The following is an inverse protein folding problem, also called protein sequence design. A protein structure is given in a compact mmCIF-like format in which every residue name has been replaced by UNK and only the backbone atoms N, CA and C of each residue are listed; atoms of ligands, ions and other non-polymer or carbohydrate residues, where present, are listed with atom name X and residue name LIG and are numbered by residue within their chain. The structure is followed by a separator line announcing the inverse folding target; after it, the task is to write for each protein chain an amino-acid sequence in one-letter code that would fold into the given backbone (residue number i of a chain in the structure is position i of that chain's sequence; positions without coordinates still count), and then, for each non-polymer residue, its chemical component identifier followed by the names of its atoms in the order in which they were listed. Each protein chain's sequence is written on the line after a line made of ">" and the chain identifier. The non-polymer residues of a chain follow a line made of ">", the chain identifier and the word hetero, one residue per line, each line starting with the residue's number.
data_IF_853606924619
#
_entry.id   IF_853606924619
#
_cell.length_a   1.000
_cell.length_b   1.000
_cell.length_c   1.000
_cell.angle_alpha   90.00
_cell.angle_beta   90.00
_cell.angle_gamma   90.00
#
_symmetry.space_group_name_H-M   'P 1'
#
loop_
_entity.id
_entity.type
_entity.pdbx_description
1 polymer ?
#
# COMPACT_ATOMS: atom_id res chain seq x y z
N UNK A 1 -3.25 -35.31 -16.32
CA UNK A 1 -2.66 -35.33 -14.82
C UNK A 1 -4.00 -35.12 -14.09
N UNK A 2 -3.88 -36.33 -13.36
CA UNK A 2 -5.03 -36.50 -11.93
C UNK A 2 -4.96 -35.69 -10.97
N UNK A 3 -5.99 -35.31 -10.53
CA UNK A 3 -6.34 -34.44 -9.77
C UNK A 3 -6.32 -34.91 -8.56
N UNK A 4 -4.73 -34.32 -8.08
CA UNK A 4 -4.58 -34.58 -6.79
C UNK A 4 -4.46 -34.25 -5.46
N UNK A 5 -5.69 -33.57 -5.59
CA UNK A 5 -6.55 -32.33 -4.82
C UNK A 5 -6.89 -33.31 -3.25
N UNK A 6 -6.36 -33.63 -2.62
CA UNK A 6 -7.29 -34.22 -1.40
C UNK A 6 -8.50 -33.92 -1.53
N UNK A 7 -9.57 -34.31 -0.71
CA UNK A 7 -10.94 -34.35 -0.29
C UNK A 7 -10.63 -33.41 1.30
N UNK A 8 -11.14 -32.32 0.42
CA UNK A 8 -11.01 -31.04 1.63
C UNK A 8 -12.49 -31.60 2.60
N UNK A 9 -11.83 -32.10 4.08
CA UNK A 9 -13.29 -32.19 4.69
C UNK A 9 -14.35 -30.37 4.59
N UNK A 10 -14.91 -30.28 5.26
CA UNK A 10 -16.05 -28.88 5.68
C UNK A 10 -15.57 -28.06 6.01
N UNK A 11 -14.19 -27.95 6.46
CA UNK A 11 -13.55 -27.15 7.36
C UNK A 11 -12.11 -26.71 6.91
N UNK A 12 -12.29 -27.23 5.44
CA UNK A 12 -10.98 -26.69 4.51
C UNK A 12 -11.12 -26.25 3.48
N UNK A 13 -10.23 -25.08 3.03
CA UNK A 13 -10.38 -24.31 1.77
C UNK A 13 -8.81 -24.05 1.32
N UNK A 14 -8.86 -24.58 -0.67
CA UNK A 14 -7.78 -24.46 -0.98
C UNK A 14 -8.07 -23.27 -2.42
N UNK A 15 -7.09 -22.75 -2.79
CA UNK A 15 -7.74 -22.30 -3.63
C UNK A 15 -6.25 -22.24 -4.84
N UNK A 16 -6.43 -22.97 -5.59
CA UNK A 16 -4.81 -23.48 -6.29
C UNK A 16 -3.71 -22.53 -6.97
N UNK A 17 -5.13 -21.53 -7.57
CA UNK A 17 -4.16 -20.13 -8.51
C UNK A 17 -3.28 -19.58 -7.41
N UNK A 18 -3.63 -19.56 -6.06
CA UNK A 18 -2.87 -19.03 -5.27
C UNK A 18 -1.80 -19.57 -4.24
N UNK A 19 -2.18 -21.13 -4.33
CA UNK A 19 -1.28 -21.92 -3.51
C UNK A 19 -1.48 -22.05 -1.96
N UNK A 20 -3.21 -21.27 -1.92
CA UNK A 20 -3.38 -20.97 -0.51
C UNK A 20 -4.13 -22.19 -0.02
N UNK A 21 -3.96 -22.34 1.37
CA UNK A 21 -4.96 -23.35 1.76
C UNK A 21 -5.11 -22.90 3.61
N UNK A 22 -6.45 -22.76 3.70
CA UNK A 22 -7.07 -22.88 5.58
C UNK A 22 -7.30 -23.92 5.49
N UNK A 23 -7.22 -24.38 6.93
CA UNK A 23 -7.52 -25.14 7.89
C UNK A 23 -7.79 -24.80 8.55
N UNK A 24 -9.10 -25.72 9.11
CA UNK A 24 -9.59 -25.68 10.15
C UNK A 24 -9.81 -26.52 11.11
N UNK A 25 -9.44 -27.65 10.83
CA UNK A 25 -9.38 -28.59 11.70
C UNK A 25 -9.37 -28.65 12.77
N UNK A 26 -8.50 -27.91 13.39
CA UNK A 26 -7.89 -27.40 14.94
C UNK A 26 -9.08 -26.48 15.69
N UNK A 27 -9.65 -25.79 14.85
CA UNK A 27 -11.27 -25.33 15.52
C UNK A 27 -12.23 -25.45 16.11
N UNK A 28 -13.06 -25.56 16.94
CA UNK A 28 -14.05 -25.68 17.55
C UNK A 28 -15.16 -25.17 16.98
N UNK A 29 -15.56 -25.74 15.52
CA UNK A 29 -16.28 -25.63 14.71
C UNK A 29 -16.65 -26.54 13.75
N UNK A 30 -17.97 -26.61 14.15
CA UNK A 30 -18.73 -27.84 13.48
C UNK A 30 -19.82 -27.52 12.48
N UNK A 31 -20.66 -28.69 11.92
CA UNK A 31 -21.35 -28.17 10.93
C UNK A 31 -22.81 -26.95 11.84
N UNK A 32 -22.78 -27.92 12.92
CA UNK A 32 -24.09 -26.96 13.84
C UNK A 32 -23.93 -25.93 13.74
N UNK A 33 -22.27 -25.39 14.20
CA UNK A 33 -21.71 -24.02 14.64
C UNK A 33 -21.49 -23.29 13.35
N UNK A 34 -21.44 -23.65 12.20
CA UNK A 34 -21.65 -22.87 11.23
C UNK A 34 -23.09 -22.49 10.53
N UNK A 35 -23.82 -22.97 10.61
CA UNK A 35 -25.56 -23.33 11.10
C UNK A 35 -26.05 -21.94 11.55
N UNK A 36 -25.47 -22.20 12.80
CA UNK A 36 -25.99 -20.45 13.84
C UNK A 36 -25.24 -19.33 12.99
N UNK A 37 -24.47 -19.15 12.06
CA UNK A 37 -23.76 -17.78 11.91
C UNK A 37 -24.11 -18.18 9.91
N UNK A 38 -25.02 -18.76 9.43
CA UNK A 38 -25.19 -18.81 8.13
C UNK A 38 -25.91 -17.18 8.15
N UNK A 39 -27.15 -17.31 8.74
CA UNK A 39 -27.80 -15.86 8.67
C UNK A 39 -26.84 -14.59 8.81
N UNK A 40 -26.17 -14.04 9.53
CA UNK A 40 -25.70 -12.91 9.50
C UNK A 40 -24.48 -12.78 8.59
N UNK A 41 -23.94 -13.96 8.13
CA UNK A 41 -23.14 -14.13 6.89
C UNK A 41 -23.60 -13.38 5.87
N UNK A 42 -25.25 -14.42 5.08
CA UNK A 42 -25.66 -14.02 4.25
C UNK A 42 -26.15 -12.41 3.89
N UNK A 43 -26.68 -11.31 5.50
CA UNK A 43 -26.52 -10.58 5.51
C UNK A 43 -25.14 -9.34 5.26
N UNK A 44 -24.21 -10.22 5.85
CA UNK A 44 -22.52 -9.66 5.87
C UNK A 44 -22.25 -9.72 4.65
N UNK A 45 -22.53 -10.92 3.49
CA UNK A 45 -22.71 -10.66 1.60
C UNK A 45 -23.00 -9.88 0.95
N UNK A 46 -24.64 -9.35 1.40
CA UNK A 46 -25.22 -8.40 0.50
C UNK A 46 -24.48 -7.33 1.14
N UNK A 47 -24.29 -7.21 2.43
CA UNK A 47 -23.21 -5.17 2.84
C UNK A 47 -22.16 -5.08 2.05
N UNK A 48 -21.42 -6.46 1.81
CA UNK A 48 -20.20 -6.40 1.18
C UNK A 48 -20.76 -6.00 -0.72
N UNK A 49 -21.81 -6.65 -1.08
CA UNK A 49 -21.89 -6.36 -2.46
C UNK A 49 -22.63 -4.50 -2.31
N UNK A 50 -22.78 -4.40 -1.40
CA UNK A 50 -23.53 -2.68 -1.83
C UNK A 50 -22.54 -1.85 -1.15
N UNK A 51 -21.59 -2.19 -0.74
CA UNK A 51 -20.19 -1.78 -0.26
C UNK A 51 -19.31 -1.88 -1.18
N UNK A 52 -19.09 -2.68 -2.29
CA UNK A 52 -18.39 -2.52 -3.40
C UNK A 52 -18.77 -1.40 -4.33
N UNK A 53 -19.90 -1.66 -4.58
CA UNK A 53 -20.98 -0.83 -5.28
C UNK A 53 -20.95 0.14 -5.09
N UNK A 54 -20.59 0.46 -4.11
CA UNK A 54 -19.75 2.10 -4.33
C UNK A 54 -21.19 2.55 -2.53
N UNK A 55 -21.71 2.06 -1.56
CA UNK A 55 -22.61 2.26 -0.90
C UNK A 55 -21.75 3.37 0.03
N UNK A 56 -21.98 4.42 1.17
CA UNK A 56 -21.80 5.34 1.44
C UNK A 56 -21.38 4.21 3.31
N UNK A 57 -20.43 3.85 3.32
CA UNK A 57 -20.39 3.36 4.51
C UNK A 57 -19.29 4.05 5.15
N UNK A 58 -19.04 4.77 5.81
CA UNK A 58 -18.84 5.93 6.41
C UNK A 58 -19.99 6.67 6.73
N UNK A 59 -20.72 6.84 7.37
CA UNK A 59 -21.66 8.16 7.41
C UNK A 59 -21.59 8.98 8.47
N UNK A 60 -20.51 8.70 9.08
CA UNK A 60 -19.99 10.65 9.65
C UNK A 60 -18.61 11.08 8.95
N UNK A 61 -18.14 10.11 8.33
CA UNK A 61 -17.53 11.13 6.90
C UNK A 61 -18.01 11.21 5.44
N UNK A 62 -19.49 10.77 5.46
CA UNK A 62 -19.80 10.83 4.09
C UNK A 62 -19.19 9.96 2.95
N UNK A 63 -18.38 8.90 3.09
CA UNK A 63 -17.31 8.31 2.19
C UNK A 63 -17.56 6.93 2.03
N UNK A 64 -17.50 6.45 0.73
CA UNK A 64 -17.12 5.21 0.56
C UNK A 64 -16.15 4.31 0.87
N UNK A 65 -15.70 3.43 0.37
CA UNK A 65 -14.68 2.60 0.69
C UNK A 65 -14.14 1.92 -0.30
N UNK A 66 -13.35 1.93 -1.25
CA UNK A 66 -13.22 1.73 -2.53
C UNK A 66 -11.85 1.23 -2.77
N UNK A 67 -11.01 0.67 -1.71
CA UNK A 67 -9.80 0.01 -2.42
C UNK A 67 -9.77 -1.52 -2.45
N UNK A 68 -11.10 -1.98 -2.97
CA UNK A 68 -11.30 -3.01 -3.96
C UNK A 68 -10.81 -2.93 -5.34
N UNK A 69 -11.32 -1.66 -5.24
CA UNK A 69 -11.00 -1.20 -6.53
C UNK A 69 -9.50 -0.79 -7.55
N UNK A 70 -8.72 -0.76 -6.77
CA UNK A 70 -7.76 -0.61 -6.60
C UNK A 70 -6.79 -1.77 -7.56
N UNK A 71 -7.37 -3.06 -7.12
CA UNK A 71 -6.79 -4.23 -7.34
C UNK A 71 -7.69 -4.60 -8.83
N UNK A 72 -9.16 -4.13 -8.74
CA UNK A 72 -9.72 -4.33 -10.01
C UNK A 72 -10.80 -3.32 -10.52
N UNK A 73 -10.32 -2.22 -11.34
CA UNK A 73 -10.74 -0.96 -11.59
C UNK A 73 -12.07 -1.23 -12.34
N UNK A 74 -12.25 -1.87 -12.95
CA UNK A 74 -13.23 -2.10 -13.81
C UNK A 74 -14.36 -2.65 -12.86
N UNK A 75 -14.56 -2.92 -11.78
CA UNK A 75 -15.43 -2.85 -10.52
C UNK A 75 -15.86 -1.53 -10.00
N UNK A 76 -15.53 -0.26 -9.91
CA UNK A 76 -15.48 1.02 -9.65
C UNK A 76 -16.67 1.25 -10.16
N UNK A 77 -17.69 2.01 -9.60
CA UNK A 77 -18.74 2.77 -9.68
C UNK A 77 -18.94 3.70 -10.30
N UNK A 78 -18.11 4.04 -10.87
CA UNK A 78 -17.89 4.86 -12.11
C UNK A 78 -16.64 4.81 -13.06
N UNK A 79 -16.97 4.81 -14.31
CA UNK A 79 -16.07 4.86 -15.50
C UNK A 79 -14.62 6.04 -14.80
N UNK A 80 -15.39 7.38 -14.21
CA UNK A 80 -13.99 8.59 -13.43
C UNK A 80 -13.21 7.46 -12.81
N UNK A 81 -13.74 6.77 -12.00
CA UNK A 81 -13.07 6.00 -10.85
C UNK A 81 -12.27 5.17 -11.43
N UNK A 82 -12.35 3.99 -12.48
CA UNK A 82 -11.65 3.14 -12.95
C UNK A 82 -10.38 4.27 -13.50
N UNK A 83 -10.84 4.95 -14.41
CA UNK A 83 -9.73 5.64 -14.99
C UNK A 83 -8.54 6.11 -14.54
N UNK A 84 -8.95 6.78 -13.32
CA UNK A 84 -8.25 8.01 -12.36
C UNK A 84 -7.22 6.68 -11.23
N UNK A 85 -7.45 5.28 -11.37
CA UNK A 85 -6.98 4.03 -10.44
C UNK A 85 -5.88 3.64 -11.68
N UNK A 86 -6.65 3.35 -12.64
CA UNK A 86 -5.52 2.86 -14.00
C UNK A 86 -3.95 3.41 -14.24
N UNK A 87 -4.83 5.12 -14.45
CA UNK A 87 -3.53 6.35 -14.36
C UNK A 87 -2.90 6.35 -13.36
N UNK A 88 -3.13 6.36 -11.82
CA UNK A 88 -2.42 6.18 -10.93
C UNK A 88 -1.36 5.44 -10.96
N UNK A 89 -1.80 3.43 -11.11
CA UNK A 89 -0.94 2.41 -11.55
C UNK A 89 -0.09 2.91 -12.90
N UNK A 90 -0.37 3.46 -13.48
CA UNK A 90 0.59 3.57 -14.76
C UNK A 90 1.25 4.60 -14.37
N UNK A 91 1.40 5.61 -13.20
CA UNK A 91 1.95 6.88 -13.30
C UNK A 91 3.22 6.26 -11.91
N UNK A 92 2.73 5.29 -11.04
CA UNK A 92 3.70 4.53 -9.98
C UNK A 92 4.61 3.87 -11.05
N UNK A 93 3.98 2.68 -11.73
CA UNK A 93 5.39 2.14 -12.74
C UNK A 93 6.16 3.13 -13.68
N UNK A 94 5.80 3.89 -14.08
CA UNK A 94 6.57 5.33 -15.01
C UNK A 94 7.81 5.85 -14.18
N UNK A 95 6.71 6.36 -13.03
CA UNK A 95 8.02 7.05 -11.89
C UNK A 95 9.00 5.95 -11.33
N UNK A 96 8.66 4.95 -10.47
CA UNK A 96 9.65 3.62 -10.62
C UNK A 96 10.96 3.64 -11.52
N UNK A 97 10.02 3.56 -12.68
CA UNK A 97 10.90 2.99 -13.81
C UNK A 97 12.21 4.10 -13.81
N UNK A 98 11.65 5.55 -13.90
CA UNK A 98 12.66 6.02 -14.09
C UNK A 98 13.93 6.75 -12.95
N UNK A 99 13.22 6.41 -11.51
CA UNK A 99 14.20 6.33 -10.71
C UNK A 99 15.08 5.20 -10.20
N UNK A 100 14.61 4.52 -10.82
CA UNK A 100 15.32 2.62 -11.02
C UNK A 100 16.45 2.89 -12.22
N UNK A 101 16.23 3.75 -13.18
CA UNK A 101 17.13 3.79 -14.28
C UNK A 101 17.63 5.14 -14.18
N UNK A 102 17.86 5.17 -13.41
CA UNK A 102 18.56 6.60 -12.99
C UNK A 102 18.11 7.96 -14.26
N UNK A 103 17.10 7.66 -14.88
CA UNK A 103 16.51 8.76 -15.57
C UNK A 103 16.08 10.22 -14.94
N UNK A 104 15.32 10.04 -13.80
CA UNK A 104 15.22 10.45 -12.50
C UNK A 104 16.34 10.38 -11.48
N UNK A 105 16.82 11.68 -11.40
CA UNK A 105 18.69 11.08 -10.25
C UNK A 105 18.29 12.32 -9.37
N UNK A 106 19.29 12.20 -7.99
CA UNK A 106 19.30 13.37 -7.34
C UNK A 106 20.61 14.09 -8.71
N UNK A 107 20.69 15.35 -7.68
CA UNK A 107 21.63 16.27 -7.84
C UNK A 107 22.81 15.77 -7.79
N UNK A 108 23.53 15.58 -7.07
CA UNK A 108 24.81 15.31 -6.63
C UNK A 108 25.39 13.62 -6.55
N UNK A 109 24.52 12.93 -7.04
CA UNK A 109 24.95 11.40 -7.86
C UNK A 109 24.40 10.61 -8.60
N UNK A 110 24.74 9.70 -9.61
CA UNK A 110 24.56 9.50 -11.14
C UNK A 110 22.84 8.47 -10.60
N UNK A 111 22.87 8.09 -9.51
CA UNK A 111 21.42 7.41 -9.23
C UNK A 111 20.86 7.39 -7.81
N UNK A 112 19.87 7.25 -7.83
CA UNK A 112 19.58 6.95 -6.38
C UNK A 112 19.83 5.63 -5.62
N UNK A 113 20.13 4.96 -4.83
CA UNK A 113 20.38 3.92 -4.01
C UNK A 113 19.46 3.60 -2.59
N UNK A 114 18.90 4.25 -2.48
CA UNK A 114 18.29 4.08 -1.10
C UNK A 114 16.78 5.06 -1.14
N UNK A 115 16.09 5.05 -0.11
CA UNK A 115 14.89 5.12 -0.29
C UNK A 115 14.45 5.76 1.27
N UNK A 116 14.17 6.89 2.07
CA UNK A 116 13.56 7.33 3.25
C UNK A 116 11.69 7.41 2.68
N UNK A 117 11.45 6.82 3.43
CA UNK A 117 9.44 6.75 3.48
C UNK A 117 9.19 7.45 4.59
N UNK A 118 8.91 8.41 4.57
CA UNK A 118 8.27 9.31 5.68
C UNK A 118 6.67 9.13 5.71
N UNK A 119 6.16 8.55 6.34
CA UNK A 119 4.90 8.11 7.18
C UNK A 119 4.65 7.51 7.87
N UNK A 120 3.31 7.85 8.99
CA UNK A 120 2.63 6.64 9.91
C UNK A 120 1.35 5.65 9.54
N UNK A 121 1.67 5.11 10.71
CA UNK A 121 0.47 3.96 10.41
C UNK A 121 0.12 3.85 9.18
N UNK A 122 -1.04 3.74 8.25
CA UNK A 122 -1.20 2.98 7.35
C UNK A 122 -0.07 3.57 6.27
N UNK A 123 0.25 4.66 5.99
CA UNK A 123 0.95 5.41 5.32
C UNK A 123 2.93 4.83 5.47
N UNK A 124 2.80 3.95 6.30
CA UNK A 124 4.11 3.62 6.39
C UNK A 124 4.09 2.12 6.65
N UNK A 125 3.19 1.67 7.61
CA UNK A 125 3.06 -0.47 8.01
C UNK A 125 2.86 -1.11 6.68
N UNK A 126 1.98 -0.36 6.10
CA UNK A 126 1.98 -1.46 4.49
C UNK A 126 3.44 -1.35 3.52
N UNK A 127 3.54 -0.42 3.26
CA UNK A 127 4.83 -0.54 2.54
C UNK A 127 6.07 -0.85 3.51
N UNK A 128 6.34 -0.72 4.76
CA UNK A 128 7.38 -2.11 5.43
C UNK A 128 6.90 -3.33 5.83
N UNK A 129 5.41 -3.53 5.72
CA UNK A 129 5.28 -4.95 5.67
C UNK A 129 5.93 -5.57 4.07
N UNK A 130 5.27 -4.76 3.03
CA UNK A 130 6.20 -5.32 1.36
C UNK A 130 7.21 -5.00 1.58
N UNK A 131 7.83 -4.52 2.17
CA UNK A 131 9.40 -4.41 2.21
C UNK A 131 10.14 -5.64 3.02
N UNK A 132 9.52 -5.52 3.89
CA UNK A 132 9.85 -7.23 5.29
C UNK A 132 9.98 -8.46 4.59
N UNK A 133 8.24 -8.59 4.08
CA UNK A 133 7.61 -9.68 3.14
C UNK A 133 8.12 -10.02 1.68
N UNK A 134 8.24 -9.25 1.18
CA UNK A 134 8.52 -9.68 -0.20
C UNK A 134 10.23 -8.88 -0.71
N UNK A 135 10.67 -7.66 0.36
CA UNK A 135 12.05 -7.14 -0.14
C UNK A 135 13.42 -8.24 -0.88
N UNK A 136 13.92 -8.43 -1.50
CA UNK A 136 14.95 -9.22 -1.68
C UNK A 136 16.39 -8.53 -2.17
N UNK A 137 17.27 -8.76 -0.82
CA UNK A 137 18.86 -7.94 -0.80
C UNK A 137 20.18 -8.31 -2.29
N UNK A 138 19.82 -6.79 -2.67
CA UNK A 138 20.31 -6.66 -4.00
C UNK A 138 19.52 -6.46 -4.92
N UNK A 139 17.97 -6.47 -4.93
CA UNK A 139 17.31 -6.26 -5.82
C UNK A 139 16.87 -4.93 -5.44
N UNK A 140 16.84 -3.59 -6.62
CA UNK A 140 16.30 -2.19 -6.26
C UNK A 140 16.83 -1.54 -5.35
N UNK A 141 15.67 -0.76 -4.57
CA UNK A 141 16.74 0.18 -4.01
C UNK A 141 16.49 0.00 -2.14
N UNK A 142 17.38 0.12 -1.04
CA UNK A 142 17.28 0.25 -0.02
C UNK A 142 16.23 1.30 0.71
N UNK A 143 15.29 0.81 1.59
CA UNK A 143 14.34 1.12 2.01
C UNK A 143 14.61 1.72 3.41
N UNK A 144 13.97 2.80 4.13
CA UNK A 144 14.71 3.30 5.47
C UNK A 144 12.75 3.70 5.68
N UNK A 145 12.47 3.50 7.02
CA UNK A 145 11.25 4.48 7.46
C UNK A 145 11.48 5.34 8.29
N UNK A 146 11.12 6.73 8.25
CA UNK A 146 10.57 7.73 9.37
C UNK A 146 9.12 7.76 9.67
N UNK A 147 9.33 6.66 10.87
CA UNK A 147 7.67 6.89 11.29
C UNK A 147 7.68 7.34 12.47
N UNK A 148 8.38 7.55 13.37
CA UNK A 148 8.47 7.80 14.57
C UNK A 148 9.01 9.00 14.75
N UNK A 149 8.31 9.89 15.59
CA UNK A 149 8.92 11.01 16.17
C UNK A 149 9.67 11.56 17.46
N UNK A 150 10.04 10.27 17.88
CA UNK A 150 11.21 10.00 18.60
C UNK A 150 12.66 10.36 18.19
N UNK A 151 13.34 11.78 18.36
CA UNK A 151 14.19 12.18 18.04
C UNK A 151 15.93 10.88 18.45
N UNK A 152 15.86 10.59 19.04
CA UNK A 152 16.72 8.70 18.87
C UNK A 152 16.59 8.29 18.12
N UNK A 153 15.46 8.10 17.59
CA UNK A 153 14.79 6.73 16.55
C UNK A 153 15.40 7.69 15.15
N UNK A 154 15.08 8.67 15.00
CA UNK A 154 15.39 10.14 13.86
C UNK A 154 17.29 9.95 13.48
N UNK A 155 18.02 9.65 14.91
CA UNK A 155 18.67 9.85 14.63
C UNK A 155 20.02 8.59 14.04
N UNK A 156 19.29 7.61 14.60
CA UNK A 156 19.30 6.28 14.28
C UNK A 156 19.36 6.36 12.65
N UNK A 157 17.94 6.48 12.21
CA UNK A 157 17.50 6.53 10.74
C UNK A 157 18.40 6.91 10.03
N UNK A 158 18.71 8.16 10.29
CA UNK A 158 20.34 9.17 9.99
C UNK A 158 21.20 8.62 9.67
N UNK A 159 21.91 7.61 10.80
CA UNK A 159 23.21 6.76 10.71
C UNK A 159 23.12 5.66 9.80
N UNK A 160 22.13 5.18 10.01
CA UNK A 160 21.41 3.56 8.40
C UNK A 160 21.69 4.44 7.25
N UNK A 161 21.14 5.74 6.97
CA UNK A 161 21.16 6.38 5.30
C UNK A 161 22.69 6.75 5.47
N UNK A 162 23.25 7.22 6.28
CA UNK A 162 24.85 8.01 6.14
C UNK A 162 25.29 6.45 5.74
N UNK A 163 25.84 5.15 6.42
CA UNK A 163 26.02 3.80 6.48
C UNK A 163 26.00 3.19 5.04
N UNK A 164 24.51 3.69 4.35
CA UNK A 164 24.08 3.25 2.80
C UNK A 164 24.78 4.22 1.83
N UNK A 165 25.26 5.19 1.80
CA UNK A 165 25.49 5.82 0.92
C UNK A 165 25.14 7.31 1.04
N UNK A 166 24.60 7.89 2.16
CA UNK A 166 23.86 9.12 2.25
C UNK A 166 23.20 10.20 1.61
N UNK A 167 22.67 11.23 2.44
CA UNK A 167 21.30 12.02 1.94
C UNK A 167 21.70 12.34 0.19
N UNK A 168 23.13 12.60 -0.49
CA UNK A 168 23.24 12.78 -1.66
C UNK A 168 22.39 11.75 -2.64
N UNK A 169 22.72 10.52 -1.92
CA UNK A 169 22.15 9.33 -2.75
C UNK A 169 20.58 8.36 -2.73
N UNK A 170 19.81 9.73 -1.72
CA UNK A 170 18.54 9.29 -1.52
C UNK A 170 17.09 9.85 -1.64
N UNK A 171 16.03 8.96 -1.98
CA UNK A 171 14.80 9.89 -2.40
C UNK A 171 14.08 9.25 -0.98
N UNK A 172 13.21 10.70 -1.23
CA UNK A 172 12.40 11.06 0.08
C UNK A 172 11.24 10.94 -0.44
N UNK A 173 10.45 9.72 -0.13
CA UNK A 173 8.95 9.30 -0.27
C UNK A 173 7.99 9.92 0.51
N UNK A 174 7.40 11.13 1.11
CA UNK A 174 6.67 11.90 1.44
C UNK A 174 5.49 11.45 1.88
N UNK A 175 4.45 10.42 2.44
CA UNK A 175 3.01 9.99 2.20
C UNK A 175 2.08 10.12 3.71
N UNK A 176 1.44 11.50 3.26
CA UNK A 176 0.27 11.74 4.04
C UNK A 176 -0.91 12.70 3.35
N UNK A 177 -2.10 11.48 3.49
CA UNK A 177 -3.43 12.09 2.74
C UNK A 177 -3.71 13.71 3.02
N UNK A 178 -3.55 14.07 3.96
CA UNK A 178 -4.41 15.49 4.01
C UNK A 178 -2.44 16.25 4.13
N UNK A 179 -1.60 16.22 4.49
CA UNK A 179 -0.53 16.55 4.51
C UNK A 179 -0.35 17.13 5.91
N UNK A 180 -1.49 16.82 7.17
CA UNK A 180 -2.09 17.48 7.95
C UNK A 180 -1.19 16.37 9.28
N UNK A 181 -0.60 15.66 9.34
CA UNK A 181 -0.15 14.58 9.93
C UNK A 181 0.97 15.22 10.66
N UNK A 182 1.10 15.05 11.89
CA UNK A 182 2.13 15.67 12.75
C UNK A 182 3.12 15.61 12.72
N UNK A 183 2.96 13.50 12.69
CA UNK A 183 4.61 12.66 12.96
C UNK A 183 5.14 13.26 11.17
N UNK A 184 4.41 12.52 10.31
CA UNK A 184 4.70 12.64 9.03
C UNK A 184 5.84 14.00 8.87
N UNK A 185 4.93 14.71 8.94
CA UNK A 185 5.53 16.09 9.02
C UNK A 185 6.66 16.87 9.60
N UNK A 186 6.90 16.38 10.43
CA UNK A 186 7.75 16.17 11.65
C UNK A 186 9.54 15.97 11.04
N UNK A 187 9.00 14.62 10.19
CA UNK A 187 10.20 13.89 10.23
C UNK A 187 10.08 14.87 8.52
N UNK A 188 9.45 14.90 7.76
CA UNK A 188 9.96 15.34 6.87
C UNK A 188 10.55 16.93 7.02
N UNK A 189 10.62 17.21 8.09
CA UNK A 189 11.05 19.15 8.39
C UNK A 189 12.58 18.62 8.58
N UNK A 190 12.62 17.32 9.76
CA UNK A 190 13.94 16.99 10.13
C UNK A 190 14.70 16.41 9.16
N UNK A 191 13.94 15.77 7.64
CA UNK A 191 15.05 15.36 6.94
C UNK A 191 15.41 16.49 5.86
N UNK A 192 14.68 17.49 5.70
CA UNK A 192 14.89 19.06 5.05
C UNK A 192 16.07 19.81 5.86
N UNK A 193 15.95 19.60 7.01
CA UNK A 193 17.24 20.35 8.10
C UNK A 193 18.18 19.33 7.84
N UNK A 194 18.44 18.24 7.33
CA UNK A 194 19.01 17.26 7.26
C UNK A 194 19.94 17.45 5.88
N UNK A 195 19.09 17.26 5.13
CA UNK A 195 19.36 17.59 3.66
C UNK A 195 20.10 19.47 3.83
N UNK A 196 20.08 20.12 4.00
CA UNK A 196 20.30 21.80 4.56
C UNK A 196 21.49 21.78 4.94
N UNK A 197 21.87 21.02 6.31
CA UNK A 197 23.36 20.71 6.78
C UNK A 197 24.16 20.11 5.91
N UNK A 198 23.73 18.79 4.94
CA UNK A 198 24.56 18.41 4.04
C UNK A 198 24.76 19.55 2.50
N UNK A 199 24.27 20.42 2.74
CA UNK A 199 24.32 21.27 0.79
C UNK A 199 23.02 20.44 -0.11
N UNK A 200 22.52 19.94 0.27
CA UNK A 200 20.89 19.60 -0.52
C UNK A 200 19.99 20.07 -0.61
N UNK A 201 19.54 19.96 -1.42
CA UNK A 201 17.67 20.20 -1.24
C UNK A 201 16.52 19.03 -1.09
N UNK A 202 15.58 18.73 -0.42
CA UNK A 202 14.76 17.88 0.09
C UNK A 202 14.25 17.79 -1.11
N UNK A 203 13.29 18.87 -2.09
CA UNK A 203 12.79 19.13 -2.97
C UNK A 203 13.29 18.80 -4.44
N UNK A 204 14.52 18.43 -4.39
CA UNK A 204 15.13 18.00 -5.61
C UNK A 204 15.62 16.53 -5.70
N UNK A 205 14.85 15.78 -4.17
CA UNK A 205 15.25 14.22 -3.87
C UNK A 205 13.77 13.98 -2.71
N UNK A 206 12.61 14.43 -3.24
CA UNK A 206 11.60 14.17 -2.40
C UNK A 206 10.12 13.64 -3.75
N UNK A 207 9.22 12.84 -3.51
CA UNK A 207 8.19 12.60 -4.23
C UNK A 207 7.18 12.41 -3.01
N UNK A 208 6.04 13.34 -3.33
CA UNK A 208 4.86 13.08 -2.25
C UNK A 208 3.64 12.10 -2.79
N UNK A 209 2.97 11.68 -2.05
CA UNK A 209 1.71 10.25 -2.03
C UNK A 209 1.27 11.01 -1.08
N UNK A 210 -0.36 12.03 -1.86
CA UNK A 210 -0.92 13.02 -1.00
C UNK A 210 -2.31 13.15 -1.75
N UNK A 211 -3.19 13.66 -1.03
CA UNK A 211 -4.38 13.99 -1.80
C UNK A 211 -4.13 15.64 -2.57
N UNK A 212 -4.69 15.46 -3.72
CA UNK A 212 -4.88 16.80 -4.48
C UNK A 212 -5.13 17.70 -3.50
N UNK A 213 -4.79 19.08 -3.86
CA UNK A 213 -5.21 20.30 -2.98
C UNK A 213 -4.52 20.39 -1.52
N UNK A 214 -4.32 19.19 -0.83
CA UNK A 214 -3.79 18.83 0.55
C UNK A 214 -2.77 19.87 0.52
N UNK A 215 -2.14 19.98 1.77
CA UNK A 215 -1.20 20.74 2.41
C UNK A 215 0.22 20.51 2.07
N UNK A 216 0.60 18.65 1.72
CA UNK A 216 1.11 18.12 1.63
C UNK A 216 1.63 18.53 -0.53
N UNK A 217 0.23 18.67 -0.59
CA UNK A 217 0.17 18.59 -2.66
C UNK A 217 1.27 20.09 -2.90
N UNK A 218 0.04 20.70 -1.94
CA UNK A 218 0.65 22.62 -2.19
C UNK A 218 2.36 22.88 -1.78
N UNK A 219 2.95 22.23 -0.88
CA UNK A 219 4.02 22.07 -0.17
C UNK A 219 5.10 21.35 -1.50
N UNK A 220 4.69 19.98 -2.12
CA UNK A 220 5.32 19.69 -2.51
C UNK A 220 5.34 20.39 -3.79
N UNK A 221 4.76 21.21 -4.50
CA UNK A 221 4.80 22.14 -5.66
C UNK A 221 5.59 23.20 -5.42
N UNK A 222 5.66 23.95 -4.38
CA UNK A 222 6.41 24.93 -3.60
C UNK A 222 7.77 24.79 -3.39
N UNK A 223 8.15 23.80 -3.07
CA UNK A 223 9.32 23.07 -2.30
C UNK A 223 9.94 22.56 -4.14
N UNK A 224 9.48 21.88 -5.12
CA UNK A 224 9.98 21.81 -6.16
C UNK A 224 9.83 20.11 -5.97
N UNK A 225 9.08 19.56 -5.36
CA UNK A 225 9.25 18.14 -5.64
C UNK A 225 9.66 17.42 -7.14
N UNK A 226 10.06 16.23 -6.90
CA UNK A 226 10.13 15.75 -8.59
C UNK A 226 9.07 14.74 -8.86
N UNK A 227 8.02 14.59 -8.57
CA UNK A 227 6.54 13.70 -8.58
C UNK A 227 5.66 14.04 -7.68
N UNK A 228 3.89 13.81 -7.62
CA UNK A 228 3.31 13.44 -6.99
C UNK A 228 2.36 12.41 -7.64
N UNK A 229 2.15 11.67 -6.36
CA UNK A 229 1.32 10.45 -6.58
C UNK A 229 0.02 10.51 -5.75
N UNK A 230 -1.24 10.21 -6.44
CA UNK A 230 -2.87 10.57 -5.86
C UNK A 230 -2.99 9.66 -4.63
N UNK A 231 -3.63 9.96 -3.49
CA UNK A 231 -4.19 9.64 -3.02
C UNK A 231 -5.67 9.86 -2.39
N UNK A 232 -6.58 9.11 -2.45
CA UNK A 232 -8.14 9.30 -2.33
C UNK A 232 -8.70 9.65 -1.28
N UNK A 233 -10.28 9.90 -1.09
CA UNK A 233 -10.64 10.10 0.33
C UNK A 233 -11.23 8.58 0.49
N UNK A 234 -11.86 7.63 0.02
CA UNK A 234 -12.09 6.49 -0.23
C UNK A 234 -11.35 5.23 0.21
N UNK A 235 -10.21 6.30 -0.13
CA UNK A 235 -8.97 4.58 0.29
C UNK A 235 -8.68 4.73 1.88
N UNK A 236 -8.59 3.88 2.89
CA UNK A 236 -8.90 4.02 4.53
C UNK A 236 -6.86 4.03 4.62
N UNK A 237 -6.30 4.47 5.11
CA UNK A 237 -5.07 4.80 5.73
C UNK A 237 -4.65 2.95 5.70
N UNK A 238 -5.33 2.23 6.83
CA UNK A 238 -5.02 0.82 7.33
C UNK A 238 -5.14 0.05 5.17
N UNK A 239 -6.06 0.46 4.47
CA UNK A 239 -5.83 -0.20 3.77
C UNK A 239 -5.23 0.46 2.02
N UNK A 240 -4.47 1.02 2.01
CA UNK A 240 -3.62 1.86 0.94
C UNK A 240 -2.86 1.28 0.59
N UNK A 241 -2.70 -0.25 1.14
CA UNK A 241 -0.79 -0.94 0.26
C UNK A 241 -0.78 -1.31 -1.31
N UNK A 242 -2.39 -1.08 -1.71
CA UNK A 242 -2.89 -1.55 -2.77
C UNK A 242 -3.38 -0.23 -3.85
N UNK A 243 -2.31 1.05 -3.08
CA UNK A 243 -2.64 2.39 -3.50
C UNK A 243 -1.29 2.65 -3.92
N UNK A 244 -0.86 3.97 -4.59
CA UNK A 244 0.41 4.72 -4.74
C UNK A 244 1.26 4.49 -3.33
N UNK A 245 0.46 4.38 -2.36
CA UNK A 245 1.15 4.61 -1.02
C UNK A 245 2.12 3.61 -1.08
N UNK A 246 1.59 2.02 -1.09
CA UNK A 246 2.54 1.04 -1.30
C UNK A 246 2.78 0.43 -2.58
N UNK A 247 2.57 0.77 -3.63
CA UNK A 247 2.66 0.38 -4.67
C UNK A 247 4.12 0.97 -4.97
N UNK A 248 4.00 2.78 -4.60
CA UNK A 248 5.41 2.83 -4.83
C UNK A 248 6.64 2.84 -4.50
N UNK A 249 6.87 2.11 -3.60
CA UNK A 249 7.99 2.08 -2.50
C UNK A 249 8.31 0.47 -2.84
N UNK A 250 7.24 -0.36 -3.12
CA UNK A 250 7.20 -1.76 -3.73
C UNK A 250 8.45 -1.92 -4.77
N UNK A 251 7.71 -0.89 -5.84
CA UNK A 251 8.39 -0.61 -7.31
C UNK A 251 9.68 -0.51 -6.73
N UNK A 252 10.07 0.79 -6.02
CA UNK A 252 11.34 0.72 -5.66
C UNK A 252 12.41 0.34 -4.67
N UNK A 253 12.19 -1.38 -4.64
CA UNK A 253 12.53 -2.06 -4.61
C UNK A 253 12.53 -3.60 -5.28
N UNK A 254 12.30 -3.54 -6.36
CA UNK A 254 11.94 -4.22 -7.24
C UNK A 254 10.64 -5.09 -6.93
N UNK A 255 9.93 -5.28 -6.24
CA UNK A 255 9.10 -5.76 -6.52
C UNK A 255 7.89 -5.65 -7.91
N UNK A 256 7.30 -6.73 -8.11
CA UNK A 256 6.27 -6.64 -9.39
C UNK A 256 4.83 -6.09 -8.89
N UNK A 257 4.70 -4.97 -9.31
CA UNK A 257 3.35 -4.08 -8.39
C UNK A 257 1.94 -4.98 -9.59
N UNK A 258 2.09 -5.50 -10.20
CA UNK A 258 1.25 -6.20 -11.08
C UNK A 258 0.84 -7.32 -10.52
N UNK A 259 1.81 -8.34 -10.04
CA UNK A 259 1.86 -9.50 -9.55
C UNK A 259 1.28 -9.63 -8.19
N UNK A 260 1.73 -8.35 -7.29
CA UNK A 260 0.89 -8.15 -6.06
C UNK A 260 -0.59 -7.51 -6.38
N UNK A 261 -0.78 -6.84 -7.26
CA UNK A 261 -2.26 -6.58 -7.54
C UNK A 261 -3.11 -8.14 -8.31
N UNK A 262 -2.36 -8.27 -9.16
CA UNK A 262 -3.36 -9.34 -9.04
C UNK A 262 -3.46 -10.77 -8.24
N UNK A 263 -2.34 -11.15 -7.29
CA UNK A 263 -2.85 -11.80 -6.33
C UNK A 263 -3.81 -11.39 -5.05
N UNK A 264 -4.00 -9.67 -4.71
CA UNK A 264 -4.40 -9.38 -4.17
C UNK A 264 -6.27 -9.45 -4.88
N UNK A 265 -6.78 -9.50 -5.85
CA UNK A 265 -7.74 -9.65 -6.75
C UNK A 265 -8.09 -11.12 -7.01
N UNK A 266 -7.00 -11.59 -6.73
CA UNK A 266 -7.52 -13.13 -6.96
C UNK A 266 -8.17 -13.80 -5.68
N UNK A 267 -7.67 -12.98 -4.15
CA UNK A 267 -8.05 -13.52 -2.81
C UNK A 267 -9.16 -12.48 -2.99
N UNK A 268 -10.09 -11.45 -3.50
CA UNK A 268 -10.95 -10.97 -3.07
C UNK A 268 -12.14 -11.56 -3.83
N UNK A 269 -11.74 -12.16 -5.40
CA UNK A 269 -12.53 -13.09 -6.23
C UNK A 269 -13.36 -14.08 -5.10
N UNK A 270 -12.02 -14.99 -4.39
CA UNK A 270 -12.68 -16.20 -3.59
C UNK A 270 -13.36 -15.34 -2.52
N UNK A 271 -13.61 -14.08 -2.13
CA UNK A 271 -14.43 -13.56 -0.80
C UNK A 271 -15.15 -12.98 -1.54
N UNK A 272 -16.08 -12.95 -2.47
CA UNK A 272 -17.04 -12.52 -3.34
C UNK A 272 -17.97 -14.28 -3.12
N UNK A 273 -17.88 -15.09 -2.81
CA UNK A 273 -17.81 -16.49 -3.29
C UNK A 273 -19.12 -15.86 -2.27
N UNK A 274 -20.58 -16.51 -2.16
CA UNK A 274 -21.38 -16.23 -1.14
C UNK A 274 -21.76 -17.78 -0.50
N UNK A 275 -21.06 -18.79 -0.94
CA UNK A 275 -21.02 -19.75 -0.20
C UNK A 275 -20.46 -19.95 1.10
N UNK A 276 -20.78 -20.03 2.00
CA UNK A 276 -19.89 -19.81 3.83
C UNK A 276 -18.49 -20.65 3.46
N UNK A 277 -18.77 -22.10 3.26
CA UNK A 277 -17.53 -23.14 3.36
C UNK A 277 -16.53 -22.92 2.58
N UNK A 278 -17.08 -22.23 1.01
CA UNK A 278 -16.23 -21.80 -0.11
C UNK A 278 -15.19 -20.32 -0.04
N UNK A 279 -15.93 -19.86 1.33
CA UNK A 279 -15.32 -18.37 1.17
C UNK A 279 -14.25 -18.61 2.50
N UNK A 280 -13.04 -18.03 2.06
CA UNK A 280 -11.89 -17.95 3.13
C UNK A 280 -12.12 -16.92 4.30
N UNK A 281 -12.69 -15.62 3.59
CA UNK A 281 -12.76 -14.64 4.50
C UNK A 281 -14.30 -15.05 5.80
N UNK A 282 -15.20 -15.55 4.80
CA UNK A 282 -16.30 -15.78 5.71
C UNK A 282 -15.75 -17.17 7.06
N UNK A 283 -15.34 -17.96 6.70
CA UNK A 283 -14.41 -19.12 7.21
C UNK A 283 -14.11 -18.58 8.50
N UNK A 284 -12.89 -17.42 7.87
CA UNK A 284 -11.76 -16.83 9.17
C UNK A 284 -12.63 -15.57 10.04
N UNK A 285 -13.85 -15.14 9.55
CA UNK A 285 -14.78 -14.43 10.61
C UNK A 285 -15.49 -14.97 11.67
#
# INVERSE_FOLDING_TARGET
>A
MADDTPPLGTLAWYDRELGMSLDLAHMRIDAEALATVQAPMTAAFEAMTELEGGAIANPDEERMVGHYWLRASDLAPSPVLSSVIDEAIGDVKELSRRVLSGALKPPSAERFTQVVVVGIGGSSLGPQLVYDALGRSGEGLQLHFANNTDPDGFDRLLAAVDAQGGLASTLTVVISKSGGTKETRNGMLELAAAHERAGLSLGAQAIAITSEGSKLDAYADEAGFLGKLPMWDWVGGRTSVTSAVGLFPAALQGVDVDELLSGAATMDSCTRVRSLSDNPAALLA
#
